data_IF_273610304633
#
_entry.id   IF_273610304633
#
_cell.length_a   1.000
_cell.length_b   1.000
_cell.length_c   1.000
_cell.angle_alpha   90.00
_cell.angle_beta   90.00
_cell.angle_gamma   90.00
#
_symmetry.space_group_name_H-M   'P 1'
#
loop_
_entity.id
_entity.type
_entity.pdbx_description
1 polymer ?
#
# COMPACT_ATOMS: atom_id res chain seq x y z
N UNK A 1 13.34 -25.98 -18.88
CA UNK A 1 12.94 -26.27 -17.66
C UNK A 1 13.34 -25.59 -16.38
N UNK A 2 13.22 -24.38 -16.40
CA UNK A 2 13.63 -23.53 -15.09
C UNK A 2 13.67 -23.99 -13.67
N UNK A 3 14.97 -24.37 -13.02
CA UNK A 3 15.37 -24.50 -11.97
C UNK A 3 14.27 -23.94 -11.05
N UNK A 4 13.59 -24.27 -10.12
CA UNK A 4 12.77 -24.09 -9.13
C UNK A 4 13.88 -23.59 -7.89
N UNK A 5 13.78 -22.20 -7.80
CA UNK A 5 14.88 -21.50 -6.74
C UNK A 5 14.45 -22.10 -4.88
N UNK A 6 15.02 -23.12 -4.25
CA UNK A 6 14.79 -23.29 -2.49
C UNK A 6 15.30 -22.12 -2.07
N UNK A 7 14.94 -21.08 -2.30
CA UNK A 7 15.60 -19.95 -1.07
C UNK A 7 14.27 -20.29 0.15
N UNK A 8 14.41 -20.23 0.97
CA UNK A 8 13.59 -20.02 2.09
C UNK A 8 12.88 -18.84 2.83
N UNK A 9 14.10 -17.88 2.18
CA UNK A 9 13.34 -16.38 2.43
C UNK A 9 13.45 -15.69 0.92
N UNK A 10 12.20 -15.48 0.38
CA UNK A 10 11.89 -14.56 -1.08
C UNK A 10 11.44 -13.23 -0.71
N UNK A 11 11.91 -12.30 -0.85
CA UNK A 11 11.50 -10.95 -0.64
C UNK A 11 10.21 -10.75 -1.90
N UNK A 12 9.54 -9.63 -1.22
CA UNK A 12 8.05 -9.27 -2.07
C UNK A 12 8.68 -9.13 -3.52
N UNK A 13 9.77 -8.67 -3.99
CA UNK A 13 10.36 -8.44 -5.27
C UNK A 13 10.33 -9.73 -6.15
N UNK A 14 11.18 -10.68 -5.79
CA UNK A 14 11.08 -12.18 -6.05
C UNK A 14 9.60 -13.12 -6.19
N UNK A 15 9.00 -12.42 -4.87
CA UNK A 15 7.75 -13.30 -5.31
C UNK A 15 7.00 -12.09 -6.76
N UNK A 16 6.81 -11.25 -6.77
CA UNK A 16 6.34 -10.91 -7.51
C UNK A 16 6.18 -11.16 -9.20
N UNK A 17 8.24 -11.06 -9.43
CA UNK A 17 8.57 -11.83 -11.09
C UNK A 17 8.12 -13.17 -10.78
N UNK A 18 8.43 -13.88 -9.62
CA UNK A 18 7.60 -15.54 -9.77
C UNK A 18 6.25 -15.60 -9.91
N UNK A 19 5.16 -14.92 -9.71
CA UNK A 19 3.79 -14.42 -9.96
C UNK A 19 3.28 -14.18 -11.57
N UNK A 20 4.72 -13.50 -12.07
CA UNK A 20 4.29 -13.73 -13.20
C UNK A 20 4.89 -15.06 -14.14
N UNK A 21 5.52 -15.86 -13.42
CA UNK A 21 6.39 -17.24 -14.44
C UNK A 21 7.21 -16.34 -15.00
N UNK A 22 8.19 -15.67 -14.88
CA UNK A 22 9.11 -14.61 -15.51
C UNK A 22 10.44 -15.41 -14.68
N UNK A 23 11.67 -15.65 -15.65
CA UNK A 23 13.04 -15.29 -15.48
C UNK A 23 13.69 -13.75 -15.15
N UNK A 24 15.03 -13.98 -14.38
CA UNK A 24 15.34 -12.62 -14.58
C UNK A 24 15.84 -12.14 -15.85
N UNK A 25 16.39 -12.71 -16.78
CA UNK A 25 16.08 -12.18 -18.58
C UNK A 25 15.29 -11.65 -18.66
N UNK A 26 13.99 -12.37 -18.81
CA UNK A 26 12.68 -12.15 -19.11
C UNK A 26 11.97 -11.03 -18.49
N UNK A 27 12.28 -10.94 -17.13
CA UNK A 27 11.92 -9.76 -16.22
C UNK A 27 12.77 -8.27 -16.16
N UNK A 28 13.92 -8.83 -17.12
CA UNK A 28 15.08 -7.17 -17.60
C UNK A 28 14.18 -6.97 -19.03
N UNK A 29 13.79 -7.82 -19.83
CA UNK A 29 13.03 -7.46 -21.04
C UNK A 29 12.01 -6.68 -20.97
N UNK A 30 10.96 -7.35 -19.64
CA UNK A 30 9.97 -6.39 -19.90
C UNK A 30 10.07 -5.26 -18.97
N UNK A 31 10.95 -4.73 -17.75
CA UNK A 31 11.34 -3.87 -17.33
C UNK A 31 12.19 -2.69 -17.80
N UNK A 32 13.01 -2.97 -18.87
CA UNK A 32 13.66 -2.77 -19.93
C UNK A 32 14.76 -1.77 -19.53
N UNK A 33 14.34 -1.08 -18.26
CA UNK A 33 15.79 -0.76 -17.40
C UNK A 33 16.75 -0.94 -16.45
N UNK A 34 16.19 -2.21 -16.37
CA UNK A 34 16.32 -2.73 -15.14
C UNK A 34 17.28 -4.42 -15.51
N UNK A 35 18.76 -4.50 -15.14
CA UNK A 35 19.44 -5.67 -15.70
C UNK A 35 19.35 -6.67 -14.64
N UNK A 36 19.40 -7.73 -15.54
CA UNK A 36 19.28 -9.33 -14.26
C UNK A 36 19.48 -9.17 -13.57
N UNK A 37 20.94 -8.66 -13.05
CA UNK A 37 22.34 -8.93 -11.99
C UNK A 37 21.38 -7.65 -11.20
N UNK A 38 20.74 -6.60 -11.47
CA UNK A 38 20.43 -5.87 -10.66
C UNK A 38 19.36 -6.22 -9.92
N UNK A 39 18.35 -6.82 -10.78
CA UNK A 39 17.20 -7.48 -10.26
C UNK A 39 17.49 -8.42 -9.11
N UNK A 40 18.59 -9.44 -9.21
CA UNK A 40 19.17 -10.41 -8.58
C UNK A 40 19.96 -9.90 -7.40
N UNK A 41 20.19 -8.79 -7.27
CA UNK A 41 20.96 -7.92 -6.17
C UNK A 41 19.93 -7.68 -5.41
N UNK A 42 18.39 -7.02 -6.29
CA UNK A 42 17.06 -6.48 -5.43
C UNK A 42 16.67 -7.64 -4.62
N UNK A 43 16.59 -9.10 -5.62
CA UNK A 43 15.65 -10.00 -5.11
C UNK A 43 16.75 -10.55 -3.56
N UNK A 44 17.65 -10.70 -3.49
CA UNK A 44 18.56 -10.53 -2.60
C UNK A 44 18.84 -10.21 -1.38
N UNK A 45 18.31 -8.96 -1.77
CA UNK A 45 18.52 -8.00 -0.59
C UNK A 45 20.05 -7.56 -0.24
N UNK A 46 20.56 -7.47 -1.51
CA UNK A 46 21.94 -7.18 -1.69
C UNK A 46 22.20 -5.52 -2.01
N UNK A 47 21.12 -5.31 -2.52
CA UNK A 47 21.07 -3.52 -2.96
C UNK A 47 19.03 -3.22 -2.81
N UNK A 48 19.32 -1.87 -2.45
CA UNK A 48 17.89 -1.21 -2.58
C UNK A 48 17.78 -0.65 -3.54
N UNK A 49 16.39 -1.31 -4.27
CA UNK A 49 16.11 -1.03 -5.54
C UNK A 49 15.87 1.05 -5.04
N UNK A 50 15.69 1.16 -6.49
CA UNK A 50 15.29 3.23 -7.24
C UNK A 50 14.07 3.73 -6.30
N UNK A 51 13.20 4.44 -6.22
CA UNK A 51 11.73 4.25 -6.46
C UNK A 51 11.51 4.60 -7.58
N UNK A 52 12.17 4.80 -8.72
CA UNK A 52 11.79 4.57 -10.42
C UNK A 52 11.75 3.09 -10.92
N UNK A 53 12.44 2.38 -10.18
CA UNK A 53 12.41 1.21 -10.47
C UNK A 53 11.46 0.59 -9.85
N UNK A 54 10.72 1.00 -8.53
CA UNK A 54 9.63 0.62 -7.85
C UNK A 54 8.72 0.73 -9.03
N UNK A 55 8.46 2.00 -9.11
CA UNK A 55 6.87 2.14 -10.11
C UNK A 55 7.17 1.13 -11.26
N UNK A 56 8.19 1.40 -11.90
CA UNK A 56 8.31 -0.17 -13.25
C UNK A 56 8.12 -0.90 -12.64
N UNK A 57 8.44 -1.95 -11.76
CA UNK A 57 8.20 -3.15 -11.52
C UNK A 57 6.64 -3.47 -10.84
N UNK A 58 6.36 -2.46 -9.86
CA UNK A 58 4.48 -2.36 -9.40
C UNK A 58 4.08 -2.29 -10.76
N UNK A 59 3.93 -1.70 -11.84
CA UNK A 59 2.92 -1.60 -13.01
C UNK A 59 3.51 -2.87 -14.03
N UNK A 60 4.79 -3.26 -13.87
CA UNK A 60 4.95 -4.41 -15.15
C UNK A 60 4.72 -5.68 -14.82
N UNK A 61 4.82 -5.87 -13.24
CA UNK A 61 4.48 -7.25 -12.52
C UNK A 61 3.44 -6.94 -12.10
N UNK A 62 2.28 -5.92 -12.72
CA UNK A 62 1.14 -6.11 -11.77
C UNK A 62 0.65 -6.20 -10.51
N UNK A 63 1.45 -5.16 -9.39
CA UNK A 63 1.76 -5.62 -8.31
C UNK A 63 1.60 -3.93 -7.56
N UNK A 64 0.59 -3.45 -7.58
CA UNK A 64 0.70 -1.95 -6.97
C UNK A 64 0.86 -1.81 -5.67
N UNK A 65 0.92 -3.10 -5.08
CA UNK A 65 1.62 -3.01 -3.55
C UNK A 65 2.90 -2.98 -3.44
N UNK A 66 3.78 -3.13 -4.19
CA UNK A 66 5.15 -3.02 -4.19
C UNK A 66 5.82 -1.34 -3.74
N UNK A 67 5.04 -0.47 -4.06
CA UNK A 67 5.06 1.14 -3.98
C UNK A 67 4.45 1.23 -2.65
N UNK A 68 4.00 0.85 -1.83
CA UNK A 68 3.28 0.83 -0.75
C UNK A 68 4.41 0.01 0.05
N UNK A 69 4.74 -1.06 -0.32
CA UNK A 69 5.67 -1.95 0.68
C UNK A 69 7.16 -0.65 0.58
N UNK A 70 7.61 -0.34 -0.57
CA UNK A 70 8.49 0.10 -0.48
C UNK A 70 9.11 1.44 0.19
N UNK A 71 8.04 2.45 0.48
CA UNK A 71 7.66 3.27 1.28
C UNK A 71 7.69 3.25 2.42
N UNK A 72 7.14 2.15 3.09
CA UNK A 72 6.87 1.92 4.99
C UNK A 72 7.88 0.90 5.23
N UNK A 73 8.50 0.30 4.15
CA UNK A 73 9.75 -0.44 4.73
C UNK A 73 11.21 -0.24 4.02
N UNK A 74 10.91 0.45 3.72
CA UNK A 74 12.36 0.65 2.99
C UNK A 74 13.13 2.07 2.57
N UNK A 75 12.07 3.09 2.07
CA UNK A 75 12.33 4.84 2.48
C UNK A 75 12.27 5.00 3.84
N UNK A 76 13.56 5.75 3.70
CA UNK A 76 14.07 6.56 5.95
C UNK A 76 12.51 7.16 5.63
N UNK A 77 11.75 7.92 4.60
CA UNK A 77 10.71 9.11 5.02
C UNK A 77 9.97 8.28 5.33
N UNK A 78 9.37 7.40 3.97
CA UNK A 78 8.36 6.43 4.83
C UNK A 78 8.25 5.66 5.31
N UNK A 79 9.22 5.04 6.29
CA UNK A 79 9.18 4.39 7.41
C UNK A 79 8.63 5.57 8.62
N UNK A 80 8.89 6.47 8.31
CA UNK A 80 8.01 7.42 9.60
C UNK A 80 6.31 8.04 9.43
N UNK A 81 6.08 8.30 8.17
CA UNK A 81 4.89 8.83 7.76
C UNK A 81 3.53 7.80 6.72
N UNK A 82 4.34 6.74 6.47
CA UNK A 82 3.26 5.56 5.29
C UNK A 82 3.22 4.34 6.18
N UNK A 83 2.10 4.40 6.41
CA UNK A 83 1.83 3.01 7.24
C UNK A 83 1.85 1.83 6.09
N UNK A 84 2.61 0.69 6.57
CA UNK A 84 2.12 -0.70 5.53
C UNK A 84 0.80 -0.95 5.39
N UNK A 85 0.49 -0.90 4.32
CA UNK A 85 -1.03 -1.59 4.21
C UNK A 85 -1.12 -2.16 3.47
N UNK A 86 -1.84 -3.76 3.74
CA UNK A 86 -2.10 -5.09 3.76
C UNK A 86 -3.39 -4.96 3.03
N UNK A 87 -3.77 -5.81 1.38
CA UNK A 87 -4.42 -5.94 0.93
C UNK A 87 -5.26 -7.27 1.43
N UNK A 88 -6.81 -6.18 1.51
CA UNK A 88 -7.94 -7.10 2.19
C UNK A 88 -9.07 -7.28 1.24
N UNK A 89 -10.08 -8.22 1.84
CA UNK A 89 -11.28 -8.33 1.12
C UNK A 89 -11.83 -7.32 1.00
N UNK A 90 -12.58 -6.55 -0.04
CA UNK A 90 -13.88 -5.60 0.18
C UNK A 90 -14.68 -5.42 1.12
N UNK A 91 -15.31 -6.75 1.68
CA UNK A 91 -16.19 -6.73 2.43
C UNK A 91 -15.32 -6.59 3.71
N UNK A 92 -14.23 -6.51 4.18
CA UNK A 92 -13.46 -6.77 5.42
C UNK A 92 -13.00 -5.13 5.10
N UNK A 93 -12.80 -4.23 4.07
CA UNK A 93 -12.52 -3.19 4.40
C UNK A 93 -13.52 -2.37 4.48
N UNK A 94 -14.71 -2.62 3.90
CA UNK A 94 -16.18 -1.65 4.23
C UNK A 94 -16.44 -2.13 5.43
N UNK A 95 -16.17 -3.22 6.76
CA UNK A 95 -16.73 -3.65 7.81
C UNK A 95 -15.78 -2.67 8.15
N UNK A 96 -14.90 -2.50 8.64
CA UNK A 96 -13.76 -1.60 9.14
C UNK A 96 -14.29 -0.16 8.74
N UNK A 97 -14.12 0.18 7.71
CA UNK A 97 -14.89 1.51 7.69
C UNK A 97 -15.54 1.98 8.63
N UNK A 98 -16.81 0.96 8.55
CA UNK A 98 -18.09 1.35 9.43
C UNK A 98 -17.82 1.40 10.47
N UNK A 99 -17.26 0.60 11.41
CA UNK A 99 -16.87 0.22 12.15
C UNK A 99 -16.01 1.76 13.55
N UNK A 100 -15.15 2.14 11.91
CA UNK A 100 -14.58 3.50 12.49
C UNK A 100 -15.12 4.56 12.52
N UNK A 101 -15.95 4.81 11.75
CA UNK A 101 -17.04 5.42 11.53
C UNK A 101 -18.01 5.90 12.36
N UNK A 102 -19.02 4.58 12.60
CA UNK A 102 -19.38 4.47 14.50
C UNK A 102 -18.62 5.10 15.03
N UNK A 103 -17.35 4.55 15.46
CA UNK A 103 -16.74 5.03 16.75
C UNK A 103 -17.08 6.58 16.68
N UNK A 104 -16.22 7.57 15.28
CA UNK A 104 -16.11 8.45 15.66
C UNK A 104 -17.02 9.36 15.67
N UNK A 105 -18.66 8.88 15.51
CA UNK A 105 -20.00 9.19 15.17
C UNK A 105 -19.95 9.22 16.92
N UNK A 106 -20.36 8.58 17.42
CA UNK A 106 -20.27 8.72 19.17
C UNK A 106 -19.42 9.59 20.01
N UNK A 107 -18.41 9.96 19.35
CA UNK A 107 -17.08 11.26 20.22
C UNK A 107 -17.40 12.77 19.47
N UNK A 108 -18.50 12.62 17.87
CA UNK A 108 -18.67 14.19 17.69
C UNK A 108 -18.50 14.82 18.24
N UNK A 109 -19.96 14.94 19.02
CA UNK A 109 -19.60 15.93 20.01
C UNK A 109 -18.95 16.48 21.26
N UNK A 110 -17.72 15.38 21.13
CA UNK A 110 -16.45 16.01 22.13
C UNK A 110 -15.56 16.63 21.31
N UNK A 111 -15.23 16.03 19.93
CA UNK A 111 -14.29 16.58 19.29
C UNK A 111 -14.70 18.30 18.92
N UNK A 112 -15.85 18.41 18.38
CA UNK A 112 -16.49 19.90 18.91
C UNK A 112 -15.64 20.68 20.25
N UNK A 113 -16.13 20.11 20.94
CA UNK A 113 -15.97 20.71 22.35
C UNK A 113 -14.41 21.01 22.47
N UNK A 114 -13.64 20.11 22.26
CA UNK A 114 -12.47 20.71 22.32
C UNK A 114 -11.66 21.09 21.20
N UNK A 115 -12.53 21.19 19.97
CA UNK A 115 -11.59 22.08 19.03
C UNK A 115 -12.32 23.77 19.20
N UNK A 116 -12.93 23.70 19.91
CA UNK A 116 -13.31 24.89 20.03
C UNK A 116 -12.81 26.22 20.42
N UNK A 117 -11.84 26.20 21.27
CA UNK A 117 -11.20 26.88 21.77
C UNK A 117 -9.44 26.92 20.86
N UNK A 118 -8.93 25.89 20.43
CA UNK A 118 -7.86 25.39 19.85
C UNK A 118 -7.11 25.65 20.62
N UNK A 119 -7.47 24.88 22.16
CA UNK A 119 -6.32 24.48 22.86
C UNK A 119 -6.93 23.24 23.23
N UNK A 120 -5.87 22.28 23.64
CA UNK A 120 -6.23 20.69 24.28
C UNK A 120 -5.45 20.66 25.79
N UNK A 121 -6.68 20.65 26.63
CA UNK A 121 -6.43 20.81 28.21
C UNK A 121 -5.92 19.68 28.73
N UNK A 122 -5.23 19.36 29.40
CA UNK A 122 -5.19 18.16 30.00
C UNK A 122 -6.06 17.00 30.09
N UNK A 123 -7.56 17.24 30.63
CA UNK A 123 -8.42 16.41 31.08
C UNK A 123 -9.17 16.35 29.14
N UNK A 124 -8.44 16.85 28.34
CA UNK A 124 -8.79 16.32 26.59
C UNK A 124 -7.86 15.43 25.83
N UNK A 125 -7.08 15.45 26.77
CA UNK A 125 -5.75 14.91 26.06
C UNK A 125 -6.23 13.43 25.58
N UNK A 126 -6.56 12.53 26.95
CA UNK A 126 -7.26 11.31 26.63
C UNK A 126 -8.34 10.89 24.86
N UNK A 127 -9.30 11.80 24.65
CA UNK A 127 -10.21 11.77 24.21
C UNK A 127 -9.43 12.70 22.26
N UNK A 128 -8.44 13.21 22.67
CA UNK A 128 -7.82 13.95 21.34
C UNK A 128 -7.22 12.64 21.28
N UNK A 129 -6.56 12.03 21.69
CA UNK A 129 -5.74 10.56 21.07
C UNK A 129 -6.85 9.66 20.64
N UNK A 130 -7.52 9.35 20.92
CA UNK A 130 -8.50 8.42 20.33
C UNK A 130 -8.70 8.92 19.06
N UNK A 131 -9.22 9.93 19.25
CA UNK A 131 -9.91 10.86 18.12
C UNK A 131 -8.74 10.39 16.82
N UNK A 132 -7.53 11.07 17.33
CA UNK A 132 -6.52 11.01 15.85
C UNK A 132 -5.88 9.90 16.05
N UNK A 133 -6.37 8.81 16.67
CA UNK A 133 -6.56 7.44 16.17
C UNK A 133 -7.26 6.34 15.67
N UNK A 134 -8.39 6.77 15.78
CA UNK A 134 -9.81 7.04 14.63
C UNK A 134 -9.79 7.53 13.42
N UNK A 135 -9.02 8.70 13.28
CA UNK A 135 -8.84 9.45 12.44
C UNK A 135 -7.45 7.94 11.32
N UNK A 136 -6.58 7.92 12.41
CA UNK A 136 -5.17 6.97 11.39
C UNK A 136 -6.16 6.23 10.81
N UNK A 137 -7.15 5.22 11.49
CA UNK A 137 -7.73 3.97 11.05
C UNK A 137 -8.33 4.55 9.55
N UNK A 138 -9.58 5.49 9.76
CA UNK A 138 -9.64 5.58 8.76
C UNK A 138 -9.07 5.80 7.36
N UNK A 139 -8.12 6.56 7.53
CA UNK A 139 -7.05 6.89 6.80
C UNK A 139 -6.57 5.70 6.16
N UNK A 140 -5.84 4.63 7.49
CA UNK A 140 -5.30 3.32 6.46
C UNK A 140 -6.47 2.84 5.83
N UNK A 141 -7.82 2.79 6.28
CA UNK A 141 -8.88 1.63 5.28
C UNK A 141 -9.03 2.62 4.15
N UNK A 142 -8.86 4.37 3.94
CA UNK A 142 -9.25 5.06 2.60
C UNK A 142 -7.86 4.40 1.55
N UNK A 143 -6.72 4.25 1.84
CA UNK A 143 -6.04 3.51 1.21
C UNK A 143 -5.63 2.51 0.73
N UNK A 144 -6.33 1.41 2.45
CA UNK A 144 -6.34 -0.28 1.76
C UNK A 144 -7.32 -0.15 0.65
N UNK A 145 -8.62 0.60 1.12
CA UNK A 145 -9.53 0.65 -0.33
C UNK A 145 -8.41 0.70 -2.16
N UNK A 146 -8.46 1.91 -2.18
CA UNK A 146 -7.38 2.45 -3.10
C UNK A 146 -6.80 1.87 -3.57
N UNK A 147 -5.85 0.68 -2.90
CA UNK A 147 -4.92 -0.14 -3.26
C UNK A 147 -5.27 -1.62 -3.75
N UNK A 148 -6.68 -1.69 -3.21
CA UNK A 148 -7.62 -2.52 -3.72
C UNK A 148 -7.65 -2.51 -5.04
N UNK A 149 -8.62 -1.17 -5.26
CA UNK A 149 -9.22 -0.79 -6.87
C UNK A 149 -7.91 -0.96 -7.34
N UNK A 150 -6.97 -0.29 -7.42
CA UNK A 150 -5.76 -0.97 -8.35
C UNK A 150 -5.70 -2.48 -8.51
N UNK A 151 -5.43 -2.57 -7.39
CA UNK A 151 -4.97 -4.42 -8.03
C UNK A 151 -6.59 -4.80 -8.93
N UNK A 152 -7.75 -4.69 -8.47
CA UNK A 152 -8.88 -4.95 -9.42
C UNK A 152 -8.61 -4.47 -10.90
N UNK A 153 -8.27 -3.27 -11.00
CA UNK A 153 -8.02 -2.37 -12.24
C UNK A 153 -7.27 -3.42 -12.55
N UNK A 154 -5.63 -3.30 -12.36
CA UNK A 154 -4.58 -3.98 -12.84
C UNK A 154 -4.93 -5.38 -13.35
N UNK A 155 -5.90 -6.62 -12.30
CA UNK A 155 -6.39 -7.80 -13.03
C UNK A 155 -7.36 -7.57 -13.90
N UNK A 156 -8.33 -6.86 -14.43
CA UNK A 156 -8.94 -6.63 -15.36
C UNK A 156 -10.38 -7.04 -14.98
N UNK A 157 -10.52 -7.10 -13.39
CA UNK A 157 -11.47 -7.32 -12.66
C UNK A 157 -13.11 -5.98 -12.64
N UNK A 158 -11.79 -4.38 -12.53
CA UNK A 158 -12.66 -3.24 -13.06
C UNK A 158 -12.28 -2.76 -14.34
N UNK A 159 -13.10 -2.57 -15.54
CA UNK A 159 -12.75 -1.52 -16.78
C UNK A 159 -12.08 -0.25 -16.22
N UNK A 160 -11.31 -0.30 -16.72
CA UNK A 160 -10.49 0.97 -16.36
C UNK A 160 -10.80 2.44 -17.10
N UNK A 161 -11.23 1.91 -18.24
CA UNK A 161 -11.94 3.23 -19.18
C UNK A 161 -13.21 3.53 -18.21
N UNK A 162 -13.94 3.28 -17.63
CA UNK A 162 -15.01 3.22 -17.27
C UNK A 162 -15.13 3.84 -15.76
N UNK A 163 -13.73 3.22 -15.43
CA UNK A 163 -13.65 3.91 -13.48
C UNK A 163 -12.72 5.22 -13.93
N UNK A 164 -12.28 5.01 -14.90
CA UNK A 164 -11.59 6.75 -14.96
C UNK A 164 -12.53 7.53 -15.18
N UNK A 165 -13.12 7.60 -16.23
CA UNK A 165 -14.93 8.25 -16.65
C UNK A 165 -15.57 8.79 -15.21
N UNK A 166 -15.38 8.13 -14.49
CA UNK A 166 -16.31 8.68 -12.90
C UNK A 166 -15.27 8.94 -11.83
N UNK A 167 -13.92 8.76 -12.08
CA UNK A 167 -13.12 9.27 -11.21
C UNK A 167 -12.32 11.37 -11.81
N UNK A 168 -12.62 11.51 -12.76
CA UNK A 168 -12.26 12.67 -13.23
C UNK A 168 -13.48 13.71 -13.35
N UNK A 169 -14.40 13.34 -12.64
CA UNK A 169 -15.38 14.05 -12.79
C UNK A 169 -15.52 14.87 -11.24
#
# INVERSE_FOLDING_TARGET
MGRVSNKENKNVYFEARESMKLSREKASELLESIPPERIERIENEKLMPHPDEILIMAEKYKRPDLCNFYCANQCSIGKQYVPEIKIKELSQIVLEMLASLNSMQKRKDRLIEISADGQIDRDEIEDFIFIQEELERISITVETLRLWSEKMIVNGMIDEAEYMKYKNR
#
